data_IF_048845006040
#
_entry.id   IF_048845006040
#
_cell.length_a   1.000
_cell.length_b   1.000
_cell.length_c   1.000
_cell.angle_alpha   90.00
_cell.angle_beta   90.00
_cell.angle_gamma   90.00
#
_symmetry.space_group_name_H-M   'P 1'
#
loop_
_entity.id
_entity.type
_entity.pdbx_description
1 polymer ?
#
# COMPACT_ATOMS: atom_id res chain seq x y z
N UNK A 1 -24.86 42.91 4.20
CA UNK A 1 -23.72 42.02 4.74
C UNK A 1 -23.87 40.47 5.41
N UNK A 2 -25.08 40.10 5.43
CA UNK A 2 -25.47 38.59 5.84
C UNK A 2 -25.16 37.79 4.44
N UNK A 3 -25.09 38.35 2.89
CA UNK A 3 -24.67 37.81 1.60
C UNK A 3 -23.60 37.58 1.47
N UNK A 4 -22.43 38.68 2.19
CA UNK A 4 -20.90 38.77 1.92
C UNK A 4 -20.53 38.28 3.24
N UNK A 5 -21.21 37.64 4.11
CA UNK A 5 -20.32 36.57 4.57
C UNK A 5 -20.73 35.36 4.22
N UNK A 6 -22.32 35.05 4.09
CA UNK A 6 -22.16 33.87 3.41
C UNK A 6 -21.49 33.44 2.11
N UNK A 7 -20.99 34.60 1.44
CA UNK A 7 -19.89 34.24 0.47
C UNK A 7 -18.43 34.04 0.82
N UNK A 8 -18.52 34.83 1.67
CA UNK A 8 -17.23 34.89 2.23
C UNK A 8 -17.13 33.44 2.74
N UNK A 9 -17.81 32.74 3.65
CA UNK A 9 -17.96 31.33 4.16
C UNK A 9 -17.98 30.19 2.96
N UNK A 10 -18.46 30.69 1.90
CA UNK A 10 -18.65 29.62 0.98
C UNK A 10 -17.32 29.87 -0.35
N UNK A 11 -16.55 30.71 -0.31
CA UNK A 11 -15.22 30.89 -0.38
C UNK A 11 -13.94 30.13 0.24
N UNK A 12 -14.67 30.12 1.75
CA UNK A 12 -13.49 29.08 2.79
C UNK A 12 -13.42 28.07 2.54
N UNK A 13 -11.98 28.08 1.88
CA UNK A 13 -11.49 26.28 1.29
C UNK A 13 -11.69 25.30 2.84
N UNK A 14 -11.60 24.21 2.14
CA UNK A 14 -12.02 23.40 2.91
C UNK A 14 -9.92 22.69 3.37
N UNK A 15 -10.16 22.22 4.26
CA UNK A 15 -8.86 21.96 4.64
C UNK A 15 -8.87 19.75 4.53
N UNK A 16 -8.55 19.50 3.54
CA UNK A 16 -7.34 18.55 2.79
C UNK A 16 -6.58 17.69 4.04
N UNK A 17 -6.27 16.32 4.53
CA UNK A 17 -5.77 16.11 5.36
C UNK A 17 -5.30 14.99 4.87
N UNK A 18 -4.43 14.27 4.84
CA UNK A 18 -3.55 13.00 4.22
C UNK A 18 -2.58 12.24 4.96
N UNK A 19 -2.62 11.34 5.75
CA UNK A 19 -1.08 10.76 6.63
C UNK A 19 -1.38 9.32 6.07
N UNK A 20 -0.22 9.15 6.74
CA UNK A 20 -0.47 7.17 6.23
C UNK A 20 1.19 6.83 6.37
N UNK A 21 1.51 5.65 5.92
CA UNK A 21 2.20 4.46 5.69
C UNK A 21 2.61 4.28 4.36
N UNK A 22 4.05 4.98 3.90
CA UNK A 22 4.22 3.86 2.99
C UNK A 22 5.08 2.50 2.98
N UNK A 23 5.74 1.90 2.20
CA UNK A 23 6.66 0.90 2.61
C UNK A 23 7.88 1.20 0.64
N UNK A 24 8.86 1.32 0.88
CA UNK A 24 10.17 1.78 0.79
C UNK A 24 10.25 0.67 0.65
N UNK A 25 11.58 -0.24 -0.66
CA UNK A 25 12.62 -0.93 -0.31
C UNK A 25 13.88 -0.04 0.30
N UNK A 26 14.16 -0.64 1.31
CA UNK A 26 15.50 -0.54 2.07
C UNK A 26 16.81 -1.40 1.82
N UNK A 27 16.09 -2.61 1.89
CA UNK A 27 17.56 -3.65 0.80
C UNK A 27 16.79 -4.34 -0.40
N UNK A 28 17.63 -4.50 -1.45
CA UNK A 28 16.90 -5.30 -2.62
C UNK A 28 17.20 -6.83 -2.31
N UNK A 29 18.58 -7.01 -2.06
CA UNK A 29 18.46 -8.48 -1.36
C UNK A 29 18.92 -9.59 -2.89
N UNK A 30 18.86 -9.02 -4.20
CA UNK A 30 18.95 -9.13 -5.47
C UNK A 30 17.98 -9.17 -6.30
N UNK A 31 16.77 -8.75 -5.51
CA UNK A 31 16.10 -8.09 -6.66
C UNK A 31 16.12 -6.78 -7.17
N UNK A 32 15.15 -6.45 -8.47
CA UNK A 32 15.39 -5.02 -9.30
C UNK A 32 14.67 -4.12 -8.73
N UNK A 33 14.62 -3.13 -8.47
CA UNK A 33 13.33 -2.12 -8.58
C UNK A 33 13.04 -1.89 -10.10
N UNK A 34 11.57 -2.34 -10.01
CA UNK A 34 10.61 -2.19 -11.25
C UNK A 34 9.34 -1.23 -10.56
N UNK A 35 9.82 -0.41 -9.68
CA UNK A 35 8.87 0.81 -9.33
C UNK A 35 8.73 2.10 -10.58
N UNK A 36 7.33 2.20 -10.63
CA UNK A 36 7.19 3.18 -11.90
C UNK A 36 7.41 4.82 -11.53
N UNK A 37 8.24 4.86 -10.79
CA UNK A 37 8.75 6.50 -10.17
C UNK A 37 7.75 7.49 -10.15
N UNK A 38 6.08 7.12 -9.75
CA UNK A 38 4.90 7.50 -9.58
C UNK A 38 4.66 7.28 -8.35
N UNK A 39 4.42 8.01 -7.00
CA UNK A 39 3.87 7.96 -5.77
C UNK A 39 2.82 6.97 -5.30
N UNK A 40 1.81 7.16 -6.61
CA UNK A 40 0.42 6.63 -6.28
C UNK A 40 0.61 5.36 -6.44
N UNK A 41 1.54 4.30 -6.95
CA UNK A 41 2.03 2.94 -7.50
C UNK A 41 2.22 1.81 -6.60
N UNK A 42 2.66 2.38 -5.40
CA UNK A 42 3.51 1.31 -4.77
C UNK A 42 4.78 1.23 -4.94
N UNK A 43 5.38 -0.18 -4.33
CA UNK A 43 6.65 -0.21 -4.83
C UNK A 43 6.84 -1.71 -5.46
N UNK A 44 7.75 -1.65 -6.33
CA UNK A 44 7.36 -3.02 -7.41
C UNK A 44 8.84 -3.60 -7.57
N UNK A 45 9.34 -4.74 -7.69
CA UNK A 45 9.68 -5.86 -7.83
C UNK A 45 10.14 -6.38 -8.32
N UNK A 46 11.22 -6.94 -9.03
CA UNK A 46 11.43 -7.81 -10.45
C UNK A 46 12.55 -8.96 -9.88
N UNK A 47 12.48 -10.13 -9.99
CA UNK A 47 13.57 -11.38 -9.37
C UNK A 47 13.93 -11.92 -10.43
N UNK A 48 14.89 -12.54 -10.82
CA UNK A 48 15.45 -13.33 -12.11
C UNK A 48 15.02 -14.98 -11.27
N UNK A 49 14.24 -15.58 -12.26
CA UNK A 49 13.42 -16.73 -11.48
C UNK A 49 13.70 -17.92 -12.83
N UNK A 50 14.29 -18.30 -13.38
CA UNK A 50 14.95 -19.56 -14.60
C UNK A 50 14.34 -17.83 -16.13
N UNK A 51 13.86 -18.78 -16.93
CA UNK A 51 13.34 -18.53 -18.37
C UNK A 51 12.50 -16.70 -18.26
N UNK A 52 11.83 -17.02 -16.68
CA UNK A 52 10.46 -15.60 -17.03
C UNK A 52 10.82 -15.25 -15.33
N UNK A 53 10.87 -13.93 -15.27
CA UNK A 53 11.24 -13.24 -13.29
C UNK A 53 9.93 -13.47 -12.93
N UNK A 54 9.78 -13.38 -11.81
CA UNK A 54 8.85 -12.78 -10.45
C UNK A 54 8.90 -11.60 -10.39
N UNK A 55 7.64 -11.09 -10.25
CA UNK A 55 7.19 -9.79 -10.03
C UNK A 55 6.44 -9.91 -9.37
N UNK A 56 6.85 -8.88 -7.83
CA UNK A 56 5.98 -8.48 -6.64
C UNK A 56 5.84 -6.93 -6.88
N UNK A 57 4.57 -7.02 -6.40
CA UNK A 57 4.06 -5.47 -5.68
C UNK A 57 3.37 -5.19 -4.91
N UNK A 58 3.78 -4.02 -3.95
CA UNK A 58 3.07 -3.46 -2.84
C UNK A 58 2.71 -2.59 -2.65
N UNK A 59 1.64 -2.54 -2.44
CA UNK A 59 0.20 -1.20 -2.24
C UNK A 59 -0.20 -1.04 -1.12
N UNK A 60 0.10 -0.05 -0.03
CA UNK A 60 -0.87 0.27 1.03
C UNK A 60 -2.36 1.24 0.62
N UNK A 61 -3.02 0.79 1.09
CA UNK A 61 -3.99 1.39 1.38
C UNK A 61 -3.64 2.47 2.27
N UNK A 62 -4.28 4.03 2.17
CA UNK A 62 -3.63 5.10 2.84
C UNK A 62 -4.78 5.92 3.77
N UNK A 63 -5.19 6.67 5.03
CA UNK A 63 -5.86 6.87 5.75
C UNK A 63 -6.11 8.68 4.77
N UNK A 64 -7.43 8.92 4.12
CA UNK A 64 -8.14 10.01 3.92
C UNK A 64 -8.67 10.71 4.55
N UNK A 65 -8.85 11.71 4.58
CA UNK A 65 -10.05 12.75 5.87
C UNK A 65 -9.79 13.84 5.29
N UNK A 66 -11.34 14.57 5.26
CA UNK A 66 -11.33 15.86 4.29
C UNK A 66 -11.93 16.49 5.88
N UNK A 67 -12.03 17.62 6.01
CA UNK A 67 -11.96 18.76 7.14
C UNK A 67 -12.75 19.79 7.11
N UNK A 68 -13.66 20.13 6.93
CA UNK A 68 -14.61 21.72 6.34
C UNK A 68 -14.14 22.94 7.63
N UNK A 69 -13.51 23.95 7.73
CA UNK A 69 -13.43 24.58 8.35
C UNK A 69 -14.69 25.64 9.38
N UNK A 70 -15.80 25.43 7.81
CA UNK A 70 -16.66 26.84 8.19
C UNK A 70 -18.06 26.30 8.13
N UNK A 71 -18.11 24.59 8.44
CA UNK A 71 -19.45 24.07 8.40
C UNK A 71 -19.38 22.80 9.60
N UNK A 72 -20.44 23.47 10.62
CA UNK A 72 -20.24 22.27 11.78
C UNK A 72 -19.38 20.64 10.84
N UNK A 73 -18.66 19.60 11.43
CA UNK A 73 -17.97 18.64 11.35
C UNK A 73 -19.32 17.73 11.68
N UNK A 74 -19.84 17.45 10.34
CA UNK A 74 -21.37 16.86 10.58
C UNK A 74 -20.89 15.28 10.79
N UNK A 75 -20.17 15.00 10.28
CA UNK A 75 -19.62 13.23 9.77
C UNK A 75 -17.98 13.44 9.36
N UNK A 76 -16.89 12.85 9.97
CA UNK A 76 -15.48 12.51 9.77
C UNK A 76 -16.68 11.28 8.99
N UNK A 77 -16.15 11.44 7.28
CA UNK A 77 -16.04 10.76 6.62
C UNK A 77 -14.96 9.51 7.07
N UNK A 78 -15.15 8.96 8.19
CA UNK A 78 -14.52 7.58 8.55
C UNK A 78 -14.39 6.38 7.19
N UNK A 79 -13.94 6.81 5.87
CA UNK A 79 -13.78 5.63 5.19
C UNK A 79 -12.07 5.06 5.59
N UNK A 80 -13.02 4.05 6.22
CA UNK A 80 -11.54 2.84 6.72
C UNK A 80 -10.22 3.13 7.27
N UNK A 81 -10.05 2.58 8.80
CA UNK A 81 -8.82 3.08 9.62
C UNK A 81 -8.07 2.11 8.66
N UNK A 82 -7.94 1.39 7.72
CA UNK A 82 -7.58 0.28 7.06
C UNK A 82 -6.17 0.47 6.73
N UNK A 83 -4.63 0.75 7.70
CA UNK A 83 -3.72 0.90 6.82
C UNK A 83 -3.79 -0.93 6.63
N UNK A 84 -3.55 -0.81 5.60
CA UNK A 84 -3.75 -2.17 5.00
C UNK A 84 -2.60 -2.35 3.35
N UNK A 85 -2.08 -3.65 3.37
CA UNK A 85 -1.01 -3.51 2.70
C UNK A 85 -1.69 -5.14 1.85
N UNK A 86 -1.74 -4.73 0.33
CA UNK A 86 -1.88 -5.44 -0.76
C UNK A 86 -0.50 -5.98 -1.52
N UNK A 87 -0.51 -7.24 -1.16
CA UNK A 87 1.29 -7.77 -2.04
C UNK A 87 0.62 -8.72 -3.45
N UNK A 88 1.10 -8.46 -4.35
CA UNK A 88 0.99 -9.33 -5.64
C UNK A 88 2.30 -9.97 -6.12
N UNK A 89 2.27 -11.13 -6.24
CA UNK A 89 3.13 -11.87 -7.04
C UNK A 89 2.78 -12.05 -7.78
N UNK A 90 3.50 -12.35 -9.48
CA UNK A 90 2.95 -12.65 -10.48
C UNK A 90 4.07 -13.65 -11.69
N UNK A 91 3.91 -14.45 -11.67
CA UNK A 91 4.96 -15.46 -12.48
C UNK A 91 4.58 -16.37 -13.04
N UNK A 92 4.63 -16.86 -14.42
CA UNK A 92 3.89 -18.28 -15.29
C UNK A 92 3.74 -19.62 -14.48
N UNK A 93 4.88 -20.01 -13.69
CA UNK A 93 4.29 -21.03 -13.00
C UNK A 93 3.47 -21.08 -11.80
N UNK A 94 3.07 -19.99 -10.82
CA UNK A 94 2.52 -19.68 -10.27
C UNK A 94 0.48 -20.56 -10.13
N UNK A 95 0.17 -20.59 -9.40
CA UNK A 95 -1.08 -21.33 -9.08
C UNK A 95 -1.40 -20.06 -8.31
N UNK A 96 -3.07 -20.05 -8.59
CA UNK A 96 -4.30 -19.35 -7.58
C UNK A 96 -4.21 -19.64 -6.69
N UNK A 97 -3.36 -18.19 -5.38
CA UNK A 97 -3.41 -18.54 -4.11
C UNK A 97 -4.61 -18.72 -3.41
N UNK A 98 -5.21 -19.56 -2.59
CA UNK A 98 -6.07 -19.52 -2.02
C UNK A 98 -5.93 -19.74 -0.58
N UNK A 99 -4.80 -20.69 -0.17
CA UNK A 99 -4.44 -20.92 1.55
C UNK A 99 -2.85 -20.51 1.59
N UNK A 100 -2.15 -20.07 2.61
CA UNK A 100 -0.82 -20.26 3.14
C UNK A 100 0.38 -21.30 2.32
N UNK A 101 -0.45 -22.74 2.70
CA UNK A 101 0.30 -23.89 1.68
C UNK A 101 0.78 -23.47 0.11
N UNK A 102 -0.34 -22.43 -1.03
CA UNK A 102 -0.50 -22.09 -2.30
C UNK A 102 0.93 -20.61 -2.07
N UNK A 103 1.38 -20.01 -0.79
CA UNK A 103 1.82 -18.91 -0.97
C UNK A 103 3.47 -19.25 -1.42
N UNK A 104 3.62 -18.22 -2.39
CA UNK A 104 4.87 -18.60 -2.78
C UNK A 104 5.49 -17.82 -2.23
N UNK A 105 5.44 -16.48 -1.44
CA UNK A 105 6.26 -16.07 -0.69
C UNK A 105 6.41 -16.27 0.80
N UNK A 106 7.17 -15.58 1.12
CA UNK A 106 7.26 -16.14 3.16
C UNK A 106 7.55 -14.27 3.57
N UNK A 107 6.80 -13.62 4.29
CA UNK A 107 6.56 -12.36 5.18
C UNK A 107 6.65 -12.35 6.11
N UNK A 108 7.68 -11.37 6.19
CA UNK A 108 8.00 -11.56 7.73
C UNK A 108 8.03 -9.95 8.31
N UNK A 109 7.85 -9.74 9.31
CA UNK A 109 7.47 -8.09 9.84
C UNK A 109 7.78 -8.11 11.20
N UNK A 110 9.43 -7.51 11.19
CA UNK A 110 10.67 -7.43 12.30
C UNK A 110 10.94 -8.67 12.26
N UNK A 111 11.36 -9.53 11.38
CA UNK A 111 11.92 -10.73 10.91
C UNK A 111 11.11 -11.95 11.97
N UNK A 112 9.88 -12.03 12.22
CA UNK A 112 8.95 -12.62 13.16
C UNK A 112 7.73 -12.76 11.04
N UNK A 113 7.69 -14.05 10.78
CA UNK A 113 6.22 -14.99 10.18
C UNK A 113 5.47 -14.17 10.50
N UNK A 114 4.51 -13.56 9.34
CA UNK A 114 3.60 -12.94 9.39
C UNK A 114 2.46 -14.42 9.45
N UNK A 115 2.00 -14.55 10.01
CA UNK A 115 0.65 -15.82 10.09
C UNK A 115 -0.62 -14.68 11.23
N UNK A 116 -2.10 -14.96 11.04
CA UNK A 116 -2.35 -15.09 9.79
C UNK A 116 -2.45 -13.99 8.22
N UNK A 117 -2.68 -14.62 7.35
CA UNK A 117 -2.46 -13.90 6.32
C UNK A 117 -3.60 -13.70 5.34
N UNK A 118 -4.30 -12.81 4.45
CA UNK A 118 -5.61 -12.34 3.61
C UNK A 118 -5.39 -13.11 2.14
N UNK A 119 -6.67 -13.81 1.59
CA UNK A 119 -6.40 -14.19 0.18
C UNK A 119 -7.56 -13.60 -0.28
N UNK A 120 -7.78 -12.64 -1.14
CA UNK A 120 -9.10 -12.36 -1.34
C UNK A 120 -9.38 -13.53 -2.21
N UNK A 121 -11.34 -13.43 -2.57
CA UNK A 121 -11.94 -14.65 -3.04
C UNK A 121 -11.64 -14.23 -4.57
N UNK A 122 -11.25 -13.19 -5.60
CA UNK A 122 -10.84 -13.54 -6.93
C UNK A 122 -9.62 -13.16 -7.07
N UNK A 123 -8.95 -14.00 -7.71
CA UNK A 123 -7.66 -13.94 -8.41
C UNK A 123 -7.30 -14.11 -9.31
N UNK A 124 -6.46 -13.28 -10.07
CA UNK A 124 -6.04 -14.08 -11.30
C UNK A 124 -5.12 -14.75 -11.74
N UNK A 125 -5.13 -15.79 -12.96
CA UNK A 125 -4.14 -16.87 -13.28
C UNK A 125 -3.04 -16.20 -12.89
N UNK A 126 -2.13 -17.47 -12.55
CA UNK A 126 -0.21 -16.74 -12.66
C UNK A 126 0.09 -15.83 -11.69
N UNK A 127 -0.89 -15.42 -10.70
CA UNK A 127 -0.87 -14.82 -9.72
C UNK A 127 -1.58 -15.31 -8.31
N UNK A 128 -0.51 -14.69 -7.67
CA UNK A 128 -1.00 -14.47 -5.92
C UNK A 128 -1.50 -12.92 -5.28
N UNK A 129 -2.34 -12.67 -4.80
CA UNK A 129 -2.37 -11.91 -4.25
C UNK A 129 -2.65 -11.87 -2.76
N UNK A 130 -1.69 -10.92 -1.93
CA UNK A 130 -2.06 -11.04 -0.47
C UNK A 130 -2.36 -9.83 0.52
N UNK A 131 -3.24 -10.22 1.13
CA UNK A 131 -3.89 -8.75 2.24
C UNK A 131 -3.61 -9.28 3.34
N UNK A 132 -2.73 -8.24 3.72
CA UNK A 132 -2.45 -8.06 5.21
C UNK A 132 -2.90 -6.53 5.92
N UNK A 133 -3.93 -7.31 7.33
CA UNK A 133 -4.73 -6.19 7.61
C UNK A 133 -3.43 -5.31 8.63
N UNK A 134 -4.29 -3.84 9.28
CA UNK A 134 -3.56 -3.34 10.15
C UNK A 134 -2.52 -4.02 11.77
N UNK A 135 -3.43 -5.01 11.66
CA UNK A 135 -2.95 -5.97 12.95
C UNK A 135 -1.51 -6.69 12.48
N UNK A 136 -1.35 -7.14 11.33
CA UNK A 136 -0.34 -7.33 11.00
C UNK A 136 0.94 -6.35 10.57
N UNK A 137 0.76 -5.25 10.54
CA UNK A 137 1.35 -4.64 9.72
C UNK A 137 2.33 -3.59 11.57
N UNK A 138 1.65 -4.07 12.46
CA UNK A 138 2.18 -3.88 13.50
C UNK A 138 4.25 -4.21 13.64
N UNK A 139 4.85 -3.03 13.04
CA UNK A 139 5.82 -3.28 12.62
C UNK A 139 7.05 -2.34 11.82
N UNK A 140 8.30 -2.01 11.89
CA UNK A 140 8.77 -0.88 10.94
C UNK A 140 9.43 -1.60 9.91
N UNK A 141 9.46 -3.17 9.53
CA UNK A 141 10.37 -3.16 8.52
C UNK A 141 9.40 -5.03 7.73
N UNK A 142 9.02 -4.92 6.60
CA UNK A 142 8.89 -5.94 5.99
C UNK A 142 9.66 -7.00 5.17
N UNK A 143 10.07 -7.67 5.31
CA UNK A 143 10.96 -8.81 4.58
C UNK A 143 9.84 -9.40 3.67
N UNK A 144 10.54 -9.73 2.60
CA UNK A 144 9.48 -10.25 1.01
C UNK A 144 11.08 -11.37 0.99
N UNK A 145 10.34 -13.05 0.99
CA UNK A 145 11.57 -13.97 0.59
C UNK A 145 10.66 -15.09 -0.29
N UNK A 146 10.92 -15.26 -0.99
CA UNK A 146 10.77 -16.43 -1.97
C UNK A 146 10.59 -17.64 -1.08
N UNK A 147 9.15 -18.29 -1.29
CA UNK A 147 9.14 -19.63 -0.59
C UNK A 147 9.65 -20.90 -1.73
N UNK A 148 10.85 -21.21 -1.26
CA UNK A 148 11.47 -22.30 -2.62
C UNK A 148 10.80 -23.71 -2.77
N UNK A 149 9.95 -24.13 -2.60
CA UNK A 149 9.20 -24.99 -2.08
C UNK A 149 7.95 -24.78 -3.32
N UNK A 150 7.92 -23.92 -3.80
CA UNK A 150 6.89 -23.26 -4.33
C UNK A 150 7.39 -22.76 -6.15
N UNK A 151 8.51 -21.82 -6.04
CA UNK A 151 9.06 -20.96 -6.69
C UNK A 151 10.53 -21.18 -6.39
N UNK A 152 11.16 -22.33 -6.89
CA UNK A 152 12.79 -22.61 -6.66
C UNK A 152 13.97 -21.55 -7.34
N UNK A 153 13.95 -20.34 -6.70
CA UNK A 153 14.52 -18.96 -7.21
C UNK A 153 15.17 -18.56 -5.92
N UNK A 154 16.20 -18.85 -5.88
CA UNK A 154 17.20 -18.30 -4.78
C UNK A 154 17.73 -16.81 -4.95
N UNK A 155 17.20 -15.86 -3.83
CA UNK A 155 17.49 -14.61 -3.71
C UNK A 155 17.69 -14.23 -2.01
N UNK A 156 17.94 -13.34 -1.91
CA UNK A 156 18.33 -12.83 -0.49
C UNK A 156 16.85 -11.97 -0.66
N UNK A 157 16.31 -11.70 0.61
CA UNK A 157 14.75 -11.31 1.19
C UNK A 157 14.96 -9.69 0.69
N UNK A 158 13.92 -9.18 0.04
CA UNK A 158 13.90 -7.80 -0.23
C UNK A 158 13.09 -7.51 0.63
N UNK A 159 13.68 -6.28 1.63
CA UNK A 159 13.00 -5.29 3.28
C UNK A 159 12.66 -3.97 2.67
N UNK A 160 11.66 -3.81 2.93
CA UNK A 160 10.89 -2.80 2.55
C UNK A 160 11.11 -2.08 4.48
N UNK A 161 10.83 -0.75 4.51
CA UNK A 161 10.64 0.16 5.29
C UNK A 161 10.02 0.87 5.54
N UNK A 162 8.75 1.17 6.67
CA UNK A 162 7.89 1.72 6.98
C UNK A 162 8.26 3.10 6.83
N UNK A 163 7.53 3.96 6.18
CA UNK A 163 7.73 5.21 5.83
C UNK A 163 6.25 6.51 6.90
N UNK A 164 6.20 6.94 7.31
CA UNK A 164 5.65 8.43 7.99
C UNK A 164 5.47 9.39 6.62
N UNK A 165 4.16 9.31 6.70
CA UNK A 165 4.01 10.44 5.05
C UNK A 165 2.77 11.67 6.20
N UNK A 166 2.76 13.09 5.60
CA UNK A 166 2.07 13.32 6.75
C UNK A 166 1.55 15.17 5.32
N UNK A 167 0.26 15.20 4.49
CA UNK A 167 0.05 16.23 3.81
C UNK A 167 -0.96 16.78 4.26
N UNK A 168 -1.01 18.20 4.36
CA UNK A 168 -2.10 19.04 4.77
C UNK A 168 -2.30 20.38 3.39
N UNK A 169 -3.22 20.48 3.26
CA UNK A 169 -3.53 21.08 2.16
C UNK A 169 -4.84 22.19 2.42
N UNK A 170 -4.97 23.58 2.27
CA UNK A 170 -6.12 24.49 1.97
C UNK A 170 -6.82 23.92 0.38
N UNK A 171 -8.15 23.44 0.52
CA UNK A 171 -8.59 23.58 -1.30
C UNK A 171 -9.01 24.37 -1.30
N UNK A 172 -9.12 25.24 -2.20
CA UNK A 172 -9.31 25.86 -3.82
C UNK A 172 -10.51 25.88 -4.27
N UNK A 173 -11.52 26.90 -4.46
CA UNK A 173 -12.37 26.57 -4.98
C UNK A 173 -12.24 26.59 -6.16
N UNK A 174 -12.56 25.49 -7.31
CA UNK A 174 -12.56 25.11 -8.59
C UNK A 174 -11.65 23.55 -8.68
N UNK A 175 -11.03 23.29 -7.52
CA UNK A 175 -10.20 22.11 -7.61
C UNK A 175 -8.88 22.58 -7.13
N UNK A 176 -8.23 21.58 -6.28
CA UNK A 176 -6.57 21.98 -6.34
C UNK A 176 -5.84 20.56 -6.25
N UNK A 177 -4.66 20.51 -6.61
CA UNK A 177 -4.11 19.08 -6.55
C UNK A 177 -4.26 18.41 -5.49
N UNK A 178 -4.71 16.89 -5.80
CA UNK A 178 -4.58 16.34 -4.40
C UNK A 178 -3.44 15.88 -3.35
N UNK A 179 -3.47 15.59 -2.11
CA UNK A 179 -2.43 15.24 -1.37
C UNK A 179 -2.10 14.15 -2.27
N UNK A 180 -0.90 13.59 -2.66
CA UNK A 180 0.27 12.75 -2.95
C UNK A 180 0.58 11.74 -2.21
N UNK A 181 0.80 10.51 -2.52
CA UNK A 181 1.84 9.87 -1.72
C UNK A 181 2.99 10.31 -2.05
#
# INVERSE_FOLDING_TARGET
>A
MVLCLALALSLGGCIDYKWGHDWKADSLGGWQDASTGNYDQGTSFKLACGAEPLYVSVQSSTPHQLVSLFLVPLFSASLSDDDSVEIRASHPGLVTCTSSAENPLVLKMDNRVISPIGYPSRQLANSCRIHLDARELQGERLSIEVNQALLPCAAAPVTLKKHSYFCMRQSKFGGSVPCGR
#
